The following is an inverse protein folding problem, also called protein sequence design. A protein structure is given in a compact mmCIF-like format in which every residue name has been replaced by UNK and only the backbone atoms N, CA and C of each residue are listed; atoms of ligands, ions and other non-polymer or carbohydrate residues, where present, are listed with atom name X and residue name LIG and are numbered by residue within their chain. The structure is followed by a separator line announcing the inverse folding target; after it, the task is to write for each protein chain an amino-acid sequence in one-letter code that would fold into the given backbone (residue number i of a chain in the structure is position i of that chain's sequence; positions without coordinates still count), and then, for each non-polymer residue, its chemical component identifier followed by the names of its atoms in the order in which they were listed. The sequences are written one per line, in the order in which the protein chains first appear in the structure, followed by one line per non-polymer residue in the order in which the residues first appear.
data_IF_476459475279
#
_entry.id   IF_476459475279
#
_cell.length_a   1.000
_cell.length_b   1.000
_cell.length_c   1.000
_cell.angle_alpha   90.00
_cell.angle_beta   90.00
_cell.angle_gamma   90.00
#
_symmetry.space_group_name_H-M   'P 1'
#
loop_
_entity.id
_entity.type
_entity.pdbx_description
1 polymer ?
#
# COMPACT_ATOMS: atom_id res chain seq x y z
N UNK A 1 39.94 20.15 -106.94
CA UNK A 1 39.68 21.06 -105.81
C UNK A 1 37.70 21.30 -105.72
N UNK A 2 37.01 20.46 -106.43
CA UNK A 2 35.54 20.35 -106.77
C UNK A 2 34.83 19.77 -106.02
N UNK A 3 35.52 18.43 -106.09
CA UNK A 3 34.68 16.89 -105.12
C UNK A 3 34.42 16.97 -103.73
N UNK A 4 35.34 18.41 -103.24
CA UNK A 4 35.42 18.40 -101.71
C UNK A 4 34.12 18.77 -101.20
N UNK A 5 33.79 20.17 -101.96
CA UNK A 5 32.63 21.17 -101.74
C UNK A 5 31.19 20.67 -101.68
N UNK A 6 31.27 19.34 -102.59
CA UNK A 6 30.13 18.74 -102.09
C UNK A 6 29.31 17.85 -101.11
N UNK A 7 30.78 17.14 -100.85
CA UNK A 7 30.36 16.38 -99.88
C UNK A 7 30.17 17.12 -98.97
N UNK A 8 30.43 18.45 -98.26
CA UNK A 8 30.49 18.73 -97.34
C UNK A 8 29.27 19.78 -97.31
N UNK A 9 28.51 19.69 -98.30
CA UNK A 9 26.91 20.78 -98.45
C UNK A 9 26.34 19.54 -98.31
N UNK A 10 26.33 18.28 -98.65
CA UNK A 10 25.30 17.24 -98.40
C UNK A 10 25.15 16.65 -96.85
N UNK A 11 26.54 17.14 -95.96
CA UNK A 11 26.80 16.68 -94.91
C UNK A 11 26.15 17.52 -93.94
N UNK A 12 26.37 18.82 -93.97
CA UNK A 12 25.38 20.16 -93.41
C UNK A 12 23.91 20.10 -94.04
N UNK A 13 23.51 19.48 -94.70
CA UNK A 13 21.96 19.72 -95.11
C UNK A 13 21.66 18.42 -94.04
N UNK A 14 22.35 16.80 -94.10
CA UNK A 14 22.00 15.88 -93.51
C UNK A 14 21.74 16.69 -92.05
N UNK A 15 22.66 17.23 -91.38
CA UNK A 15 23.00 17.72 -89.95
C UNK A 15 21.37 18.93 -89.63
N UNK A 16 21.01 19.50 -90.58
CA UNK A 16 20.77 20.98 -91.04
C UNK A 16 18.96 19.34 -91.04
N UNK A 17 18.68 18.98 -91.60
CA UNK A 17 17.52 17.91 -91.45
C UNK A 17 17.13 16.82 -89.93
N UNK A 18 18.50 16.65 -89.38
CA UNK A 18 18.94 15.59 -88.01
C UNK A 18 18.05 16.76 -86.95
N UNK A 19 18.63 18.47 -86.97
CA UNK A 19 18.38 18.82 -86.23
C UNK A 19 16.57 19.62 -86.15
N UNK A 20 16.54 19.58 -87.18
CA UNK A 20 14.61 20.00 -87.59
C UNK A 20 13.68 18.83 -86.66
N UNK A 21 14.50 17.57 -87.41
CA UNK A 21 13.37 16.92 -86.54
C UNK A 21 13.70 16.84 -85.24
N UNK A 22 14.90 16.83 -84.39
CA UNK A 22 14.67 16.76 -83.01
C UNK A 22 14.21 17.97 -82.22
N UNK A 23 13.77 19.25 -82.82
CA UNK A 23 12.89 19.86 -82.51
C UNK A 23 11.00 19.93 -82.51
N UNK A 24 10.77 19.03 -83.56
CA UNK A 24 9.64 18.81 -83.27
C UNK A 24 9.20 17.30 -82.16
N UNK A 25 10.07 16.85 -81.47
CA UNK A 25 9.71 16.21 -80.47
C UNK A 25 9.26 15.98 -79.20
N UNK A 26 9.22 17.59 -78.63
CA UNK A 26 9.41 18.08 -77.38
C UNK A 26 7.67 18.85 -77.28
N UNK A 27 6.89 18.69 -77.77
CA UNK A 27 5.44 19.01 -77.18
C UNK A 27 3.94 18.53 -77.22
N UNK A 28 4.53 17.42 -75.73
CA UNK A 28 3.50 16.50 -75.17
C UNK A 28 3.52 17.14 -73.84
N UNK A 29 2.56 17.73 -73.91
CA UNK A 29 2.01 18.81 -72.57
C UNK A 29 2.09 17.61 -71.36
N UNK A 30 2.55 17.09 -70.47
CA UNK A 30 2.36 16.26 -69.49
C UNK A 30 1.10 16.20 -68.77
N UNK A 31 0.42 15.32 -69.30
CA UNK A 31 -1.09 15.28 -68.73
C UNK A 31 -0.87 15.37 -67.48
N UNK A 32 -1.93 16.16 -66.46
CA UNK A 32 -1.39 16.41 -64.92
C UNK A 32 -1.93 14.72 -64.70
N UNK A 33 -1.55 14.39 -63.85
CA UNK A 33 -1.91 12.96 -62.88
C UNK A 33 -3.17 13.29 -62.34
N UNK A 34 -4.14 12.35 -63.45
CA UNK A 34 -5.52 12.15 -62.71
C UNK A 34 -5.43 11.23 -61.60
N UNK A 35 -5.90 12.80 -60.18
CA UNK A 35 -5.80 12.19 -58.85
C UNK A 35 -6.73 10.83 -59.19
N UNK A 36 -6.56 10.04 -58.97
CA UNK A 36 -7.71 8.72 -58.73
C UNK A 36 -7.63 8.92 -57.50
N UNK A 37 -9.22 9.13 -56.81
CA UNK A 37 -10.00 9.12 -55.37
C UNK A 37 -9.85 8.05 -54.99
N UNK A 38 -8.49 7.55 -53.65
CA UNK A 38 -8.12 6.87 -53.26
C UNK A 38 -9.72 6.07 -52.87
N UNK A 39 -9.52 5.09 -52.60
CA UNK A 39 -10.44 4.37 -52.14
C UNK A 39 -10.86 4.01 -50.63
N UNK A 40 -11.78 4.05 -50.54
CA UNK A 40 -12.13 4.53 -48.71
C UNK A 40 -11.67 3.49 -47.67
N UNK A 41 -11.17 4.10 -47.12
CA UNK A 41 -10.97 3.29 -45.84
C UNK A 41 -11.60 2.67 -45.03
N UNK A 42 -11.45 1.02 -45.40
CA UNK A 42 -12.38 0.51 -44.60
C UNK A 42 -12.40 0.48 -43.21
N UNK A 43 -13.04 0.65 -42.02
CA UNK A 43 -12.70 1.01 -40.44
C UNK A 43 -13.90 0.58 -39.79
N UNK A 44 -13.56 -0.51 -38.65
CA UNK A 44 -14.70 -0.41 -38.03
C UNK A 44 -14.59 0.79 -36.65
N UNK A 45 -15.59 0.78 -36.22
CA UNK A 45 -16.05 2.09 -35.11
C UNK A 45 -17.00 1.63 -33.87
N UNK A 46 -16.67 2.58 -32.90
CA UNK A 46 -17.30 2.61 -31.39
C UNK A 46 -17.75 3.55 -31.38
N UNK A 47 -19.53 4.29 -30.95
CA UNK A 47 -19.95 5.03 -30.53
C UNK A 47 -19.24 5.61 -29.15
N UNK A 48 -19.08 7.21 -29.18
CA UNK A 48 -18.62 6.88 -27.65
C UNK A 48 -19.51 7.01 -26.69
N UNK A 49 -20.35 5.94 -25.71
CA UNK A 49 -20.53 6.50 -24.39
C UNK A 49 -20.29 6.39 -23.48
N UNK A 50 -20.76 6.80 -22.10
CA UNK A 50 -20.16 7.04 -20.74
C UNK A 50 -20.61 5.54 -20.29
N UNK A 51 -19.41 4.89 -19.83
CA UNK A 51 -19.11 4.00 -18.85
C UNK A 51 -18.67 4.27 -17.85
N UNK A 52 -19.60 3.23 -16.24
CA UNK A 52 -19.06 3.78 -15.07
C UNK A 52 -17.67 3.15 -15.00
N UNK A 53 -16.53 3.61 -14.64
CA UNK A 53 -15.55 3.34 -14.19
C UNK A 53 -15.14 2.93 -12.85
N UNK A 54 -15.13 1.97 -12.09
CA UNK A 54 -15.21 2.07 -11.04
C UNK A 54 -13.60 2.47 -10.01
N UNK A 55 -12.83 3.15 -9.78
CA UNK A 55 -11.35 3.34 -9.59
C UNK A 55 -11.30 3.08 -7.90
N UNK A 56 -10.51 2.07 -8.74
CA UNK A 56 -9.99 1.13 -7.38
C UNK A 56 -8.29 1.70 -7.12
N UNK A 57 -8.31 2.22 -6.00
CA UNK A 57 -7.05 2.91 -5.25
C UNK A 57 -6.35 1.61 -5.00
N UNK A 58 -5.30 1.39 -5.71
CA UNK A 58 -4.64 -0.32 -5.20
C UNK A 58 -3.47 -0.08 -4.36
N UNK A 59 -3.28 0.04 -2.78
CA UNK A 59 -2.08 0.03 -2.50
C UNK A 59 -1.16 -1.19 -1.40
N UNK A 60 -0.22 -1.18 -0.77
CA UNK A 60 0.27 -2.16 -0.78
C UNK A 60 0.32 -1.91 0.90
N UNK A 61 -0.13 -3.60 1.67
CA UNK A 61 0.02 -2.86 3.12
C UNK A 61 0.57 -4.14 3.67
N UNK A 62 0.54 -3.93 4.80
CA UNK A 62 1.20 -5.15 6.19
C UNK A 62 0.50 -5.70 6.96
N UNK A 63 0.01 -7.07 7.12
CA UNK A 63 -0.49 -7.53 7.78
C UNK A 63 0.12 -7.11 9.39
N UNK A 64 -0.48 -7.00 10.65
CA UNK A 64 0.15 -6.97 12.13
C UNK A 64 -0.76 -7.48 12.74
N UNK A 65 -0.30 -8.35 14.18
CA UNK A 65 -0.87 -8.80 15.44
C UNK A 65 -1.94 -7.44 15.63
N UNK A 66 -3.17 -8.02 16.44
CA UNK A 66 -4.15 -7.02 17.27
C UNK A 66 -3.22 -6.26 18.67
N UNK A 67 -1.81 -7.50 19.07
CA UNK A 67 -1.27 -6.74 20.20
C UNK A 67 -0.15 -7.78 20.03
N UNK A 68 1.19 -7.27 20.02
CA UNK A 68 2.36 -8.01 20.05
C UNK A 68 3.31 -6.90 21.17
N UNK A 69 4.26 -8.20 21.78
CA UNK A 69 4.70 -7.76 22.92
C UNK A 69 6.48 -9.02 22.71
N UNK A 70 7.16 -8.32 23.23
CA UNK A 70 8.78 -8.88 23.17
C UNK A 70 8.31 -8.45 24.99
N UNK A 71 9.04 -10.32 25.35
CA UNK A 71 8.81 -10.71 26.74
C UNK A 71 10.29 -10.42 27.14
N UNK A 72 10.49 -9.53 28.38
CA UNK A 72 11.69 -9.53 28.97
C UNK A 72 11.65 -9.20 30.45
N UNK A 73 12.48 -9.77 31.12
CA UNK A 73 12.61 -9.96 32.31
C UNK A 73 12.53 -8.38 32.98
N UNK A 74 12.22 -8.09 34.14
CA UNK A 74 12.44 -6.67 34.35
C UNK A 74 13.33 -6.24 35.86
N UNK A 75 13.93 -7.78 36.25
CA UNK A 75 15.15 -7.68 37.11
C UNK A 75 16.06 -8.57 36.50
N UNK A 76 17.43 -8.44 36.90
CA UNK A 76 18.56 -9.25 36.12
C UNK A 76 18.57 -10.37 37.19
N UNK A 77 19.34 -11.64 36.64
CA UNK A 77 19.20 -12.64 37.78
C UNK A 77 19.30 -14.22 36.81
N UNK A 78 19.47 -15.33 37.36
CA UNK A 78 19.26 -16.78 37.02
C UNK A 78 17.85 -17.15 36.68
N UNK A 79 17.55 -17.74 35.25
CA UNK A 79 16.33 -18.03 35.20
C UNK A 79 16.34 -19.36 35.89
N UNK A 80 15.48 -19.10 37.30
CA UNK A 80 14.94 -21.06 37.93
C UNK A 80 13.91 -21.83 37.58
N UNK A 81 13.27 -20.93 36.66
CA UNK A 81 11.75 -21.32 35.64
C UNK A 81 11.74 -20.95 34.59
N UNK A 82 11.36 -22.00 33.49
CA UNK A 82 11.07 -21.14 32.21
C UNK A 82 9.99 -22.38 31.25
N UNK A 83 8.97 -21.99 31.20
CA UNK A 83 7.78 -22.54 30.46
C UNK A 83 7.46 -22.13 29.20
N UNK A 84 7.60 -22.03 27.73
CA UNK A 84 7.60 -21.64 27.03
C UNK A 84 7.15 -22.31 25.85
N UNK A 85 5.97 -22.84 25.91
CA UNK A 85 5.61 -23.98 24.49
C UNK A 85 5.73 -22.98 23.59
N UNK A 86 6.12 -22.88 22.79
CA UNK A 86 6.79 -22.52 21.53
C UNK A 86 5.63 -22.68 20.47
N UNK A 87 5.16 -21.81 19.75
CA UNK A 87 4.02 -22.00 18.55
C UNK A 87 2.58 -22.14 19.63
N UNK A 88 2.47 -22.43 20.78
CA UNK A 88 0.98 -22.43 21.42
C UNK A 88 0.79 -21.21 21.91
N UNK A 89 -0.64 -21.54 22.34
CA UNK A 89 -1.56 -20.26 22.93
C UNK A 89 -1.10 -20.95 24.15
N UNK A 90 -1.17 -19.44 24.77
CA UNK A 90 -1.40 -19.21 26.11
C UNK A 90 -2.21 -18.15 26.58
N UNK A 91 -2.87 -18.05 28.22
CA UNK A 91 -3.98 -17.70 28.34
C UNK A 91 -3.36 -16.60 29.19
N UNK A 92 -4.12 -15.03 29.85
CA UNK A 92 -2.93 -14.00 30.31
C UNK A 92 -3.05 -14.49 31.68
N UNK A 93 -2.00 -13.74 32.32
CA UNK A 93 -1.48 -14.06 33.68
C UNK A 93 -0.63 -15.36 33.45
N UNK A 94 -0.48 -16.68 32.62
CA UNK A 94 0.53 -17.54 33.07
C UNK A 94 1.96 -17.40 33.28
N UNK A 95 2.29 -18.14 33.63
CA UNK A 95 3.97 -17.86 33.89
C UNK A 95 4.63 -18.55 32.96
N UNK A 96 5.20 -17.63 32.83
CA UNK A 96 6.45 -18.09 31.22
C UNK A 96 7.85 -17.84 31.80
N UNK A 97 8.26 -17.64 32.81
CA UNK A 97 9.57 -17.52 33.49
C UNK A 97 9.72 -16.80 34.88
N UNK A 98 11.04 -17.28 35.31
CA UNK A 98 10.97 -17.29 36.61
C UNK A 98 12.57 -16.72 36.89
N UNK A 99 12.88 -15.70 37.37
CA UNK A 99 14.27 -15.04 37.63
C UNK A 99 14.48 -15.46 39.48
N UNK A 100 15.53 -16.07 39.92
CA UNK A 100 15.92 -16.42 40.94
C UNK A 100 15.38 -15.07 42.09
N UNK A 101 14.61 -15.37 42.86
CA UNK A 101 14.40 -14.72 43.80
C UNK A 101 14.39 -14.70 45.10
N UNK A 102 15.49 -15.56 45.91
CA UNK A 102 15.82 -16.26 46.86
C UNK A 102 16.43 -15.28 48.07
N UNK A 103 17.53 -14.28 47.33
CA UNK A 103 17.98 -13.02 48.08
C UNK A 103 16.67 -12.18 48.43
N UNK A 104 15.72 -12.24 47.63
CA UNK A 104 14.67 -10.69 47.99
C UNK A 104 13.80 -11.52 48.89
N UNK A 105 13.36 -13.40 48.62
CA UNK A 105 13.01 -13.73 50.13
C UNK A 105 13.39 -13.45 51.29
N UNK A 106 14.51 -13.73 51.20
CA UNK A 106 15.33 -13.73 52.42
C UNK A 106 15.36 -12.40 53.14
N UNK A 107 15.57 -11.27 52.41
CA UNK A 107 14.99 -10.32 52.93
C UNK A 107 13.67 -9.57 53.78
N UNK A 108 12.71 -9.89 52.84
CA UNK A 108 11.81 -9.96 52.86
C UNK A 108 11.19 -10.69 54.80
N UNK A 109 11.73 -11.67 54.40
CA UNK A 109 11.06 -12.50 55.86
C UNK A 109 12.24 -11.83 56.96
N UNK A 110 13.26 -11.02 56.65
CA UNK A 110 14.16 -10.28 57.31
C UNK A 110 13.53 -8.87 57.93
N UNK A 111 12.68 -8.61 57.34
CA UNK A 111 11.75 -7.47 57.32
C UNK A 111 11.13 -7.70 58.02
N UNK A 112 10.02 -8.86 57.62
CA UNK A 112 8.70 -9.12 58.93
C UNK A 112 9.16 -9.51 59.82
N UNK A 113 9.86 -9.99 60.16
CA UNK A 113 10.44 -10.19 61.87
C UNK A 113 10.82 -9.51 62.60
N UNK A 114 11.36 -8.34 62.04
CA UNK A 114 11.70 -6.46 62.13
C UNK A 114 10.26 -5.90 62.86
N UNK A 115 9.32 -5.89 61.57
CA UNK A 115 7.65 -5.67 61.15
C UNK A 115 7.00 -6.05 63.01
N UNK A 116 7.02 -7.13 62.95
CA UNK A 116 6.27 -8.11 64.26
C UNK A 116 6.95 -7.77 65.55
N UNK A 117 8.20 -7.69 65.79
CA UNK A 117 9.17 -7.09 67.06
C UNK A 117 8.50 -5.52 67.29
N UNK A 118 8.64 -4.70 66.27
CA UNK A 118 8.14 -3.03 66.28
C UNK A 118 6.66 -3.17 66.58
N UNK A 119 5.76 -3.86 65.95
CA UNK A 119 4.01 -3.93 66.15
C UNK A 119 4.12 -4.30 67.61
N UNK A 120 4.74 -5.57 68.52
CA UNK A 120 4.66 -5.72 69.90
C UNK A 120 5.39 -4.66 70.24
N UNK A 121 5.86 -3.97 70.26
CA UNK A 121 6.85 -2.76 70.79
C UNK A 121 5.53 -1.50 71.11
N UNK A 122 4.75 -1.26 69.80
CA UNK A 122 4.14 -0.64 69.37
C UNK A 122 2.66 -0.80 70.67
N UNK A 123 2.53 -2.09 70.46
CA UNK A 123 1.49 -2.10 71.22
C UNK A 123 1.67 -2.28 72.93
N UNK A 124 2.77 -2.72 73.12
CA UNK A 124 3.38 -2.27 74.53
C UNK A 124 3.35 -0.76 74.92
N UNK A 125 3.91 -0.04 74.05
CA UNK A 125 3.95 1.65 74.21
C UNK A 125 2.80 2.32 74.33
N UNK A 126 1.55 1.70 73.23
CA UNK A 126 0.23 2.53 73.71
C UNK A 126 -0.19 2.22 74.81
N UNK A 127 0.07 0.86 75.56
CA UNK A 127 -0.54 0.78 76.60
C UNK A 127 0.02 1.77 77.51
N UNK A 128 1.25 1.58 77.47
CA UNK A 128 1.96 2.56 78.90
C UNK A 128 1.32 4.26 78.11
N UNK A 129 1.84 5.02 77.19
CA UNK A 129 0.88 6.08 77.01
C UNK A 129 -0.03 5.85 77.23
N UNK A 130 -1.38 5.44 77.94
CA UNK A 130 -2.66 5.18 78.45
C UNK A 130 -2.40 5.64 79.43
N UNK A 131 -1.30 4.84 80.81
CA UNK A 131 -1.13 5.15 81.74
C UNK A 131 -0.39 6.12 82.42
N UNK A 132 0.03 7.49 80.79
CA UNK A 132 1.43 8.14 81.35
C UNK A 132 2.36 7.67 81.55
N UNK A 133 3.02 6.16 81.41
CA UNK A 133 4.35 5.94 81.35
C UNK A 133 5.36 5.94 80.11
N UNK A 134 4.89 6.26 79.61
CA UNK A 134 6.18 6.89 78.59
C UNK A 134 5.18 8.40 77.71
N UNK A 135 6.05 9.41 76.84
CA UNK A 135 5.67 10.51 76.00
C UNK A 135 5.01 10.23 74.79
N UNK A 136 4.25 11.18 74.73
CA UNK A 136 3.48 11.04 72.66
C UNK A 136 5.01 10.37 72.06
N UNK A 137 5.88 11.30 72.26
CA UNK A 137 7.37 11.65 70.88
C UNK A 137 7.78 9.96 70.75
N UNK A 138 7.92 9.29 71.86
CA UNK A 138 7.95 8.28 71.89
C UNK A 138 7.33 6.75 71.59
N UNK A 139 5.82 7.31 71.89
CA UNK A 139 4.80 6.21 71.27
C UNK A 139 5.10 6.36 69.43
N UNK A 140 5.16 7.42 69.17
CA UNK A 140 5.17 8.46 68.04
C UNK A 140 6.19 7.63 66.53
N UNK A 141 7.45 7.57 67.66
CA UNK A 141 8.73 6.97 66.79
C UNK A 141 8.54 5.65 66.35
N UNK A 142 7.62 4.43 67.64
CA UNK A 142 7.45 3.20 67.67
C UNK A 142 6.66 3.05 66.05
N UNK A 143 5.89 3.67 66.14
CA UNK A 143 4.96 4.23 65.04
C UNK A 143 5.20 4.11 63.48
N UNK A 144 6.01 5.51 63.61
CA UNK A 144 7.25 5.53 62.52
C UNK A 144 7.76 4.04 62.06
N UNK A 145 8.52 3.64 62.85
CA UNK A 145 9.44 2.68 62.58
C UNK A 145 8.35 1.59 62.31
N UNK A 146 7.15 1.16 62.78
CA UNK A 146 6.23 -0.03 62.05
C UNK A 146 5.88 0.52 60.54
N UNK A 147 5.42 1.88 60.46
CA UNK A 147 5.14 2.24 58.83
C UNK A 147 6.37 2.26 57.86
N UNK A 148 7.59 2.23 58.70
CA UNK A 148 8.72 2.31 58.29
C UNK A 148 8.75 0.58 57.01
N UNK A 149 9.27 -0.25 58.13
CA UNK A 149 9.36 -1.79 57.94
C UNK A 149 7.95 -2.33 56.91
N UNK A 150 6.59 -1.73 57.01
CA UNK A 150 5.60 -1.65 55.87
C UNK A 150 6.12 -1.68 54.85
N UNK A 151 6.50 -0.56 54.92
CA UNK A 151 7.30 0.37 53.50
C UNK A 151 8.08 -0.41 52.58
N UNK A 152 8.50 -1.08 53.48
CA UNK A 152 10.04 -1.70 53.08
C UNK A 152 9.63 -3.24 52.58
N UNK A 153 8.61 -3.73 53.38
CA UNK A 153 8.22 -5.07 53.18
C UNK A 153 7.38 -5.09 51.70
N UNK A 154 6.58 -3.84 51.67
CA UNK A 154 5.99 -3.19 50.51
C UNK A 154 7.08 -3.20 49.15
N UNK A 155 8.12 -2.53 49.13
CA UNK A 155 9.01 -2.51 48.26
C UNK A 155 9.57 -3.46 47.49
N UNK A 156 10.13 -4.79 48.84
CA UNK A 156 10.56 -5.65 48.71
C UNK A 156 10.05 -6.69 47.72
N UNK A 157 8.37 -6.89 48.19
CA UNK A 157 7.07 -7.28 47.81
C UNK A 157 7.24 -7.29 46.29
N UNK A 158 7.23 -5.62 45.75
CA UNK A 158 6.95 -5.23 44.47
C UNK A 158 8.40 -5.73 43.65
N UNK A 159 9.40 -6.17 44.44
CA UNK A 159 10.85 -6.27 43.32
C UNK A 159 10.44 -8.20 43.39
N UNK A 160 9.84 -8.89 44.50
CA UNK A 160 10.13 -10.20 44.14
C UNK A 160 8.58 -10.68 43.07
N UNK A 161 7.67 -9.66 42.82
CA UNK A 161 6.56 -9.82 41.88
C UNK A 161 7.12 -9.86 40.29
N UNK A 162 8.52 -8.56 40.41
CA UNK A 162 9.30 -8.53 38.90
C UNK A 162 9.75 -9.54 38.50
N UNK A 163 10.64 -10.19 39.18
CA UNK A 163 11.02 -11.63 38.61
C UNK A 163 9.78 -12.58 38.58
N UNK A 164 9.06 -12.58 38.36
CA UNK A 164 7.81 -13.84 37.63
C UNK A 164 7.45 -13.10 36.47
N UNK A 165 8.03 -13.06 35.65
CA UNK A 165 7.62 -12.85 33.85
C UNK A 165 6.25 -13.98 33.56
N UNK A 166 5.02 -13.23 33.46
CA UNK A 166 3.88 -13.56 33.38
C UNK A 166 3.17 -12.97 31.67
N UNK A 167 1.91 -13.45 30.86
CA UNK A 167 1.50 -13.14 29.54
C UNK A 167 0.87 -12.34 29.88
N UNK A 168 1.16 -11.16 29.35
CA UNK A 168 0.17 -9.42 29.41
C UNK A 168 -1.33 -9.99 29.08
N UNK A 169 -0.90 -10.85 27.66
CA UNK A 169 -2.76 -11.21 27.56
C UNK A 169 -2.76 -12.19 26.94
N UNK A 170 -3.40 -12.36 26.66
CA UNK A 170 -3.65 -13.88 25.79
C UNK A 170 -3.40 -14.14 24.27
N UNK A 171 -2.56 -14.56 23.88
CA UNK A 171 -1.66 -14.51 22.40
C UNK A 171 -1.48 -16.66 21.95
N UNK A 172 -0.18 -16.48 21.22
CA UNK A 172 0.53 -17.41 20.60
C UNK A 172 1.76 -16.81 21.22
N UNK A 173 2.74 -17.65 21.96
CA UNK A 173 3.93 -17.88 21.83
C UNK A 173 4.91 -18.40 20.61
N UNK A 174 6.15 -16.85 20.49
CA UNK A 174 6.73 -17.23 19.52
C UNK A 174 7.95 -18.17 20.22
N UNK A 175 8.72 -18.22 19.25
CA UNK A 175 10.12 -18.89 19.60
C UNK A 175 10.90 -18.47 20.96
N UNK A 176 11.53 -19.67 21.84
CA UNK A 176 12.38 -18.39 23.11
C UNK A 176 13.89 -18.28 22.50
N UNK A 177 14.48 -17.48 23.08
CA UNK A 177 15.64 -17.02 22.72
C UNK A 177 16.46 -17.09 23.89
N UNK A 178 16.41 -17.57 25.07
CA UNK A 178 16.79 -17.97 26.65
C UNK A 178 16.69 -19.69 26.99
N UNK A 179 17.42 -20.48 27.47
CA UNK A 179 17.63 -21.73 28.03
C UNK A 179 17.58 -21.63 29.57
N UNK A 180 17.03 -22.45 30.45
CA UNK A 180 16.63 -22.70 31.48
C UNK A 180 18.17 -22.89 32.19
N UNK A 181 18.27 -21.61 33.20
CA UNK A 181 19.64 -21.44 34.02
C UNK A 181 20.27 -20.74 33.37
N UNK A 182 20.03 -19.89 32.16
CA UNK A 182 20.77 -18.79 31.57
C UNK A 182 20.70 -17.69 32.62
N UNK A 183 21.81 -16.88 33.05
CA UNK A 183 21.75 -15.13 33.16
C UNK A 183 20.70 -14.44 32.33
N UNK A 184 20.13 -13.72 33.04
CA UNK A 184 19.17 -12.71 32.13
C UNK A 184 19.05 -11.45 32.75
N UNK A 185 19.19 -10.18 31.64
CA UNK A 185 18.92 -8.99 31.91
C UNK A 185 17.43 -8.26 31.19
N UNK A 186 17.06 -7.30 32.13
CA UNK A 186 15.91 -6.29 30.97
C UNK A 186 16.24 -6.19 29.49
N UNK A 187 17.80 -5.89 28.99
CA UNK A 187 17.76 -5.89 27.35
C UNK A 187 17.57 -7.58 26.96
N UNK A 188 17.39 -8.83 28.02
CA UNK A 188 17.38 -10.15 26.85
C UNK A 188 15.59 -10.08 26.61
N UNK A 189 15.64 -10.30 25.16
CA UNK A 189 14.08 -11.01 24.88
C UNK A 189 13.90 -12.34 25.30
N UNK A 190 13.17 -12.97 26.48
CA UNK A 190 12.86 -14.29 26.47
C UNK A 190 12.18 -15.06 25.35
N UNK A 191 10.65 -14.42 24.93
CA UNK A 191 10.30 -14.66 23.62
C UNK A 191 9.26 -13.86 23.32
N UNK A 192 8.58 -13.74 21.81
CA UNK A 192 7.59 -12.74 21.79
C UNK A 192 6.12 -13.50 22.18
N UNK A 193 4.98 -12.71 22.25
CA UNK A 193 3.80 -13.05 22.65
C UNK A 193 2.97 -11.89 21.46
N UNK A 194 2.41 -12.97 20.31
CA UNK A 194 1.43 -12.63 19.65
C UNK A 194 -0.17 -12.61 19.85
N UNK A 195 -0.99 -11.50 19.74
CA UNK A 195 -2.44 -12.25 19.99
C UNK A 195 -2.63 -11.73 18.08
N UNK A 196 -2.85 -13.08 17.87
CA UNK A 196 -3.65 -13.78 16.29
C UNK A 196 -4.78 -13.57 15.73
N UNK A 197 -6.05 -13.57 17.29
CA UNK A 197 -7.56 -13.82 16.89
C UNK A 197 -7.62 -12.83 16.30
N UNK A 198 -7.56 -11.75 16.33
CA UNK A 198 -7.56 -10.74 14.89
C UNK A 198 -6.32 -9.80 14.77
N UNK A 199 -6.55 -9.40 13.40
CA UNK A 199 -5.25 -9.17 12.86
C UNK A 199 -5.29 -7.65 12.20
N UNK A 200 -4.75 -6.39 12.32
CA UNK A 200 -4.40 -5.60 12.12
C UNK A 200 -3.83 -5.40 10.51
N UNK A 201 -4.17 -4.51 9.53
CA UNK A 201 -3.50 -4.12 8.67
C UNK A 201 -3.01 -2.60 8.50
N UNK A 202 -1.92 -2.37 8.02
CA UNK A 202 -1.34 -1.05 8.57
C UNK A 202 -0.77 -0.81 6.43
N UNK A 203 -1.44 0.34 6.16
CA UNK A 203 -1.06 0.44 4.92
C UNK A 203 -0.83 2.30 4.66
N UNK A 204 -0.38 2.23 3.36
CA UNK A 204 -0.10 3.95 3.60
C UNK A 204 -0.62 4.07 1.88
N UNK A 205 -1.47 5.47 1.99
CA UNK A 205 -1.96 5.54 0.92
C UNK A 205 -1.41 7.68 0.73
N UNK A 206 -1.15 8.00 -0.80
CA UNK A 206 -1.47 8.80 -0.69
C UNK A 206 -2.13 10.36 -0.02
N UNK A 207 -1.61 11.06 0.17
CA UNK A 207 -2.70 12.75 0.67
C UNK A 207 -3.66 12.67 -0.38
N UNK A 208 -3.80 12.97 -1.35
CA UNK A 208 -4.38 13.31 -2.53
C UNK A 208 -5.64 12.39 -2.45
N UNK A 209 -5.45 10.70 -1.88
CA UNK A 209 -7.07 10.25 -2.09
C UNK A 209 -7.43 10.01 -0.32
N UNK A 210 -6.59 11.14 0.74
CA UNK A 210 -7.13 10.65 2.13
C UNK A 210 -8.29 11.34 1.93
N UNK A 211 -9.32 11.87 1.14
CA UNK A 211 -10.65 11.93 1.40
C UNK A 211 -11.87 10.68 1.05
N UNK A 212 -11.22 9.93 0.76
CA UNK A 212 -11.81 8.88 0.66
C UNK A 212 -11.63 7.44 1.60
N UNK A 213 -10.45 7.93 3.10
CA UNK A 213 -10.24 7.19 3.86
C UNK A 213 -10.93 7.83 5.24
N UNK A 214 -12.43 6.81 5.56
CA UNK A 214 -13.05 7.54 6.97
C UNK A 214 -13.09 6.37 8.06
N UNK A 215 -13.11 6.46 8.89
CA UNK A 215 -12.77 5.95 9.98
C UNK A 215 -14.11 5.14 10.00
N UNK A 216 -14.23 3.65 10.02
CA UNK A 216 -15.91 2.85 10.00
C UNK A 216 -15.71 2.58 8.62
N UNK A 217 -15.64 3.14 6.87
CA UNK A 217 -15.27 2.66 5.89
C UNK A 217 -14.54 1.39 5.88
N UNK A 218 -15.11 0.61 4.69
CA UNK A 218 -14.91 -0.89 4.67
C UNK A 218 -14.17 -0.87 3.11
N UNK A 219 -12.89 -1.41 3.45
CA UNK A 219 -12.21 -1.85 2.26
C UNK A 219 -11.64 -3.58 2.00
N UNK A 220 -11.47 -3.65 0.55
CA UNK A 220 -11.67 -5.16 0.17
C UNK A 220 -9.77 -5.21 0.27
N UNK A 221 -9.12 -6.09 0.72
CA UNK A 221 -7.73 -6.75 0.74
C UNK A 221 -7.48 -7.93 0.24
N UNK A 222 -6.50 -8.14 0.02
CA UNK A 222 -6.28 -9.26 -0.57
C UNK A 222 -5.21 -10.01 0.47
N UNK A 223 -4.46 -10.75 0.81
CA UNK A 223 -3.86 -11.60 1.99
C UNK A 223 -3.34 -12.66 1.25
N UNK A 224 -1.94 -12.81 0.52
CA UNK A 224 -1.81 -14.19 -0.07
C UNK A 224 -2.01 -13.93 -1.31
N UNK A 225 -1.03 -13.48 -2.50
CA UNK A 225 -1.44 -13.45 -4.29
C UNK A 225 -2.13 -15.00 -4.50
N UNK A 226 -1.53 -15.94 -3.98
CA UNK A 226 -2.03 -17.21 -4.62
C UNK A 226 -3.20 -17.76 -4.30
N UNK A 227 -4.38 -16.93 -3.65
CA UNK A 227 -6.11 -17.40 -3.13
C UNK A 227 -6.85 -16.09 -3.82
N UNK A 228 -6.31 -15.33 -3.73
CA UNK A 228 -6.94 -14.17 -4.78
C UNK A 228 -8.60 -13.72 -4.06
N UNK A 229 -8.32 -14.07 -2.87
CA UNK A 229 -9.46 -14.12 -2.00
C UNK A 229 -9.73 -12.44 -1.15
N UNK A 230 -10.62 -11.99 -1.97
CA UNK A 230 -10.79 -10.28 -1.47
C UNK A 230 -11.64 -10.69 0.03
N UNK A 231 -11.46 -10.12 0.99
CA UNK A 231 -11.82 -9.94 2.06
C UNK A 231 -12.23 -8.15 2.52
N UNK A 232 -13.20 -7.87 3.26
CA UNK A 232 -13.26 -7.15 3.50
C UNK A 232 -13.07 -7.18 5.36
N UNK A 233 -12.52 -5.47 5.20
CA UNK A 233 -11.38 -4.82 6.77
C UNK A 233 -12.26 -3.34 6.93
N UNK A 234 -12.68 -3.47 7.87
CA UNK A 234 -12.95 -1.62 8.70
C UNK A 234 -11.68 -0.99 9.01
N UNK A 235 -11.43 -0.04 8.28
CA UNK A 235 -10.64 0.95 8.97
C UNK A 235 -11.20 1.52 10.14
N UNK A 236 -10.67 1.20 11.18
CA UNK A 236 -10.19 2.10 12.83
C UNK A 236 -9.67 3.34 13.23
N UNK A 237 -8.67 3.57 12.29
CA UNK A 237 -7.68 4.67 12.42
C UNK A 237 -7.21 5.11 11.42
N UNK A 238 -6.64 6.86 11.35
CA UNK A 238 -5.73 6.90 10.56
C UNK A 238 -4.70 7.91 10.98
N UNK A 239 -3.60 7.62 10.87
CA UNK A 239 -2.74 8.95 11.75
C UNK A 239 -2.92 10.47 11.19
N UNK A 240 -3.05 11.15 11.68
CA UNK A 240 -3.10 12.59 11.74
C UNK A 240 -2.41 13.29 11.31
N UNK A 241 -1.24 12.57 11.26
CA UNK A 241 0.31 12.89 10.58
C UNK A 241 0.42 13.02 9.23
N UNK A 242 0.62 13.59 7.93
CA UNK A 242 1.22 12.88 6.69
C UNK A 242 2.75 12.71 6.71
N UNK A 243 3.38 11.48 6.68
CA UNK A 243 4.31 11.65 6.37
C UNK A 243 4.88 13.02 4.97
N UNK A 244 5.85 13.41 5.95
CA UNK A 244 6.33 14.68 4.85
C UNK A 244 7.32 14.54 3.79
N UNK A 245 8.45 13.43 3.81
CA UNK A 245 9.01 12.71 2.96
C UNK A 245 8.34 12.08 2.13
N UNK A 246 7.12 10.98 2.27
CA UNK A 246 6.82 10.52 1.32
C UNK A 246 5.74 10.95 0.84
N UNK A 247 4.71 11.81 1.32
CA UNK A 247 3.47 12.69 1.46
C UNK A 247 2.58 11.55 1.50
N UNK A 248 2.53 10.44 2.05
CA UNK A 248 1.19 9.59 2.43
C UNK A 248 0.87 9.24 3.73
N UNK A 249 -0.53 9.23 3.98
CA UNK A 249 -1.29 8.95 5.07
C UNK A 249 -1.11 7.64 5.60
N UNK A 250 -0.73 7.60 6.82
CA UNK A 250 -0.85 5.81 7.52
C UNK A 250 -2.01 5.35 8.01
N UNK A 251 -2.73 4.53 7.41
CA UNK A 251 -4.03 4.17 7.83
C UNK A 251 -4.20 2.26 8.31
N UNK A 252 -4.88 2.32 9.74
CA UNK A 252 -5.31 1.09 10.22
C UNK A 252 -6.20 0.70 9.87
N UNK A 253 -6.62 -0.80 9.40
CA UNK A 253 -7.68 -1.31 9.74
C UNK A 253 -7.97 -2.66 9.98
N UNK A 254 -8.78 -3.38 10.69
CA UNK A 254 -9.16 -4.89 11.50
C UNK A 254 -9.66 -5.94 10.13
N UNK A 255 -9.59 -6.82 9.98
CA UNK A 255 -10.04 -7.98 9.73
C UNK A 255 -10.66 -8.61 10.83
N UNK A 256 -12.29 -9.35 10.27
CA UNK A 256 -12.51 -10.53 11.22
C UNK A 256 -11.28 -11.46 11.43
N UNK A 257 -12.31 -12.18 12.36
CA UNK A 257 -11.28 -13.46 12.99
C UNK A 257 -11.00 -14.41 12.00
N UNK A 258 -9.76 -14.67 11.86
CA UNK A 258 -9.21 -15.86 11.30
C UNK A 258 -8.12 -16.46 10.82
N UNK A 259 -7.34 -15.09 9.69
CA UNK A 259 -6.77 -15.42 8.63
C UNK A 259 -5.85 -14.28 8.59
N UNK A 260 -4.64 -14.68 8.47
CA UNK A 260 -3.29 -13.99 7.65
C UNK A 260 -1.97 -13.89 9.19
N UNK A 261 -0.59 -14.45 8.98
CA UNK A 261 0.40 -14.08 10.22
C UNK A 261 1.13 -13.25 9.83
N UNK A 262 0.90 -12.79 10.96
CA UNK A 262 1.22 -10.93 11.12
C UNK A 262 2.74 -11.40 10.33
N UNK A 263 3.47 -9.98 9.56
CA UNK A 263 4.49 -9.69 8.58
C UNK A 263 3.94 -10.61 7.37
N UNK A 264 2.24 -10.52 7.08
CA UNK A 264 2.72 -10.99 5.78
C UNK A 264 1.92 -9.97 5.08
N UNK A 265 2.38 -9.63 3.62
CA UNK A 265 2.02 -8.63 3.02
C UNK A 265 0.57 -9.06 2.20
N UNK A 266 -0.08 -7.45 1.93
CA UNK A 266 -1.10 -7.76 1.72
C UNK A 266 -1.81 -6.39 0.81
N UNK A 267 -2.28 -6.97 -0.72
CA UNK A 267 -2.80 -5.37 -0.99
C UNK A 267 -4.49 -4.88 -0.04
N UNK A 268 -4.11 -3.84 -0.70
CA UNK A 268 -5.42 -3.29 -0.16
C UNK A 268 -6.29 -2.30 -1.08
N UNK A 269 -6.97 -2.46 -1.79
CA UNK A 269 -7.82 -2.04 -2.53
C UNK A 269 -9.08 -0.89 -2.09
N UNK A 270 -9.01 0.28 -2.13
CA UNK A 270 -9.42 1.44 -1.70
C UNK A 270 -10.47 1.73 -2.67
N UNK A 271 -12.03 1.93 -2.53
CA UNK A 271 -12.98 2.27 -3.90
C UNK A 271 -12.73 3.75 -3.46
N UNK A 272 -12.28 4.44 -4.69
CA UNK A 272 -12.65 5.81 -4.62
C UNK A 272 -14.24 6.06 -5.40
N UNK A 273 -15.03 6.67 -4.32
CA UNK A 273 -16.47 7.01 -4.56
C UNK A 273 -16.58 7.74 -5.54
N UNK A 274 -16.06 7.89 -6.40
CA UNK A 274 -16.84 8.98 -7.70
C UNK A 274 -17.00 7.58 -8.40
N UNK A 275 -17.93 6.97 -9.05
CA UNK A 275 -18.49 6.88 -10.17
C UNK A 275 -18.41 7.45 -10.76
N UNK A 276 -17.30 7.72 -12.29
CA UNK A 276 -17.16 8.76 -12.80
C UNK A 276 -17.86 8.16 -14.03
N UNK A 277 -18.89 8.73 -14.76
CA UNK A 277 -19.11 8.65 -16.03
C UNK A 277 -17.91 9.13 -16.89
N UNK A 278 -16.95 8.12 -17.50
CA UNK A 278 -16.05 8.26 -18.38
C UNK A 278 -15.99 7.92 -19.56
N UNK A 279 -15.99 8.25 -20.99
CA UNK A 279 -15.83 7.97 -22.33
C UNK A 279 -14.69 6.98 -22.41
N UNK A 280 -14.85 5.49 -22.48
CA UNK A 280 -13.65 4.33 -22.36
C UNK A 280 -13.77 4.30 -24.16
N UNK A 281 -12.41 4.04 -24.65
CA UNK A 281 -12.27 3.71 -25.47
C UNK A 281 -10.85 2.35 -25.64
N UNK A 282 -10.79 1.51 -26.94
CA UNK A 282 -10.06 0.52 -27.10
C UNK A 282 -8.71 0.94 -27.10
N UNK A 283 -7.55 0.82 -26.41
CA UNK A 283 -5.83 1.12 -26.59
C UNK A 283 -5.63 1.02 -27.81
N UNK A 284 -5.87 0.57 -28.75
CA UNK A 284 -5.71 0.05 -29.89
C UNK A 284 -6.20 1.52 -31.15
N UNK A 285 -7.18 2.15 -30.58
CA UNK A 285 -7.88 3.44 -31.08
C UNK A 285 -6.87 4.45 -31.05
N UNK A 286 -6.00 4.32 -30.23
CA UNK A 286 -4.93 5.68 -30.12
C UNK A 286 -3.85 5.93 -30.62
N UNK A 287 -3.59 6.65 -31.33
CA UNK A 287 -2.23 7.40 -32.32
C UNK A 287 -1.61 7.67 -31.28
N UNK A 288 -0.02 7.45 -31.23
CA UNK A 288 0.96 8.44 -29.91
C UNK A 288 1.19 8.99 -31.33
N UNK A 289 0.99 10.53 -31.18
CA UNK A 289 1.99 11.48 -31.73
C UNK A 289 3.08 12.13 -30.84
N UNK A 290 3.84 12.55 -31.67
CA UNK A 290 5.49 13.03 -30.84
C UNK A 290 5.23 14.24 -29.63
N UNK A 291 3.74 14.69 -29.24
CA UNK A 291 3.34 15.63 -28.28
C UNK A 291 1.94 15.28 -27.82
N UNK A 292 1.03 14.65 -28.65
CA UNK A 292 -0.22 14.26 -27.93
C UNK A 292 -0.82 12.85 -28.45
N UNK A 293 -1.33 12.28 -27.86
CA UNK A 293 -2.35 11.25 -28.19
C UNK A 293 -3.44 11.38 -29.49
N UNK A 294 -3.83 11.10 -30.38
CA UNK A 294 -4.91 11.58 -31.37
C UNK A 294 -6.01 10.09 -31.05
N UNK A 295 -7.00 10.76 -31.17
CA UNK A 295 -7.77 9.75 -31.86
C UNK A 295 -8.62 10.02 -33.30
N UNK A 296 -9.51 9.39 -34.17
CA UNK A 296 -10.04 9.61 -35.38
C UNK A 296 -11.44 9.47 -35.31
N UNK A 297 -11.63 10.71 -35.10
CA UNK A 297 -13.68 10.90 -35.37
C UNK A 297 -14.01 10.55 -36.80
N UNK A 298 -15.25 9.63 -37.28
CA UNK A 298 -15.96 10.22 -38.04
C UNK A 298 -16.69 11.16 -37.99
N UNK A 299 -16.62 12.27 -39.19
CA UNK A 299 -17.42 13.36 -39.53
C UNK A 299 -17.98 13.37 -40.76
N UNK A 300 -19.05 13.31 -40.79
CA UNK A 300 -19.99 13.11 -42.88
C UNK A 300 -19.22 11.99 -43.52
N UNK A 301 -19.10 10.68 -42.79
CA UNK A 301 -17.70 10.41 -44.12
C UNK A 301 -16.32 10.25 -43.73
N UNK A 302 -15.89 11.04 -43.48
CA UNK A 302 -14.25 11.63 -43.42
C UNK A 302 -13.49 11.38 -41.90
N UNK A 303 -12.55 11.21 -42.27
CA UNK A 303 -11.39 11.18 -41.14
C UNK A 303 -11.26 12.31 -40.39
N UNK A 304 -11.45 12.79 -38.83
CA UNK A 304 -11.21 14.04 -38.57
C UNK A 304 -10.18 13.13 -37.19
N UNK A 305 -8.80 14.00 -37.32
CA UNK A 305 -8.08 13.70 -36.33
C UNK A 305 -8.51 14.90 -35.42
N UNK A 306 -8.26 13.86 -33.91
CA UNK A 306 -8.71 15.21 -32.73
C UNK A 306 -7.53 14.78 -31.67
N UNK A 307 -6.78 15.32 -31.31
CA UNK A 307 -6.03 15.60 -29.98
C UNK A 307 -7.24 15.36 -28.55
N UNK A 308 -6.64 14.35 -27.75
CA UNK A 308 -7.14 13.83 -26.56
C UNK A 308 -6.15 13.76 -25.77
N UNK A 309 -7.01 14.07 -24.32
CA UNK A 309 -6.39 13.71 -23.04
C UNK A 309 -6.66 12.36 -22.43
N UNK A 310 -6.06 11.53 -22.41
CA UNK A 310 -5.96 9.81 -21.62
C UNK A 310 -6.17 10.24 -20.26
N UNK A 311 -6.55 9.29 -19.62
CA UNK A 311 -6.94 8.96 -18.10
C UNK A 311 -6.84 8.28 -17.63
N UNK A 312 -7.15 7.12 -16.89
CA UNK A 312 -6.98 5.55 -16.62
C UNK A 312 -7.09 4.81 -17.09
N UNK A 313 -6.16 4.05 -17.32
CA UNK A 313 -5.87 2.45 -18.36
C UNK A 313 -6.14 1.44 -17.44
N UNK A 314 -7.38 0.73 -18.13
CA UNK A 314 -7.87 -0.45 -18.18
C UNK A 314 -7.09 -1.64 -18.59
N UNK A 315 -7.08 -3.02 -18.90
CA UNK A 315 -6.69 -4.11 -19.42
C UNK A 315 -6.48 -3.55 -20.78
N UNK A 316 -7.60 -3.50 -21.57
CA UNK A 316 -7.96 -3.14 -22.88
C UNK A 316 -8.85 -2.05 -23.68
N UNK A 317 -8.93 -0.75 -22.14
CA UNK A 317 -9.52 0.41 -23.03
C UNK A 317 -8.79 1.33 -21.99
N UNK A 318 -8.84 2.81 -22.99
CA UNK A 318 -8.45 3.36 -21.99
C UNK A 318 -9.44 5.18 -21.76
N UNK A 319 -9.15 5.77 -20.24
CA UNK A 319 -10.21 6.72 -20.84
C UNK A 319 -10.02 8.29 -21.33
N UNK A 320 -11.17 8.40 -22.18
CA UNK A 320 -10.40 10.35 -22.67
C UNK A 320 -11.15 10.74 -21.62
N UNK A 321 -10.34 11.79 -21.31
CA UNK A 321 -10.51 13.18 -20.33
C UNK A 321 -11.34 14.30 -20.56
N UNK A 322 -10.64 14.19 -22.14
CA UNK A 322 -10.98 15.34 -23.28
C UNK A 322 -10.72 15.35 -25.16
N UNK A 323 -11.24 15.47 -25.27
CA UNK A 323 -11.55 15.87 -26.94
C UNK A 323 -12.30 14.67 -27.61
N UNK A 324 -13.04 14.07 -26.94
CA UNK A 324 -14.20 13.33 -27.56
C UNK A 324 -15.47 13.76 -26.85
N UNK A 325 -16.92 13.91 -27.50
CA UNK A 325 -17.97 14.23 -26.76
C UNK A 325 -18.76 12.65 -26.59
N UNK A 326 -19.80 12.80 -25.87
CA UNK A 326 -20.62 11.40 -26.33
C UNK A 326 -21.76 11.32 -27.65
N UNK A 327 -21.82 10.23 -28.61
CA UNK A 327 -22.42 10.20 -29.65
C UNK A 327 -21.21 9.63 -30.74
N UNK A 328 -20.01 10.72 -30.07
CA UNK A 328 -18.84 10.52 -31.65
C UNK A 328 -18.65 9.03 -32.12
N UNK A 329 -18.48 9.29 -33.32
CA UNK A 329 -18.15 7.70 -33.71
C UNK A 329 -16.62 7.56 -34.09
N UNK A 330 -15.67 6.49 -33.24
CA UNK A 330 -14.62 6.37 -32.89
C UNK A 330 -14.40 5.34 -33.99
N UNK A 331 -13.10 5.79 -34.57
CA UNK A 331 -12.78 4.71 -35.63
C UNK A 331 -11.56 3.85 -34.03
N UNK A 332 -11.92 2.35 -34.46
CA UNK A 332 -11.16 1.44 -33.86
C UNK A 332 -10.49 0.59 -34.52
N UNK A 333 -10.85 0.16 -35.63
CA UNK A 333 -9.87 -0.39 -36.42
C UNK A 333 -9.11 -0.07 -37.65
N UNK A 334 -8.06 -0.22 -38.58
CA UNK A 334 -8.13 0.88 -40.07
C UNK A 334 -7.61 1.75 -39.44
N UNK A 335 -6.92 1.71 -38.41
CA UNK A 335 -6.40 3.32 -37.76
C UNK A 335 -4.99 3.92 -38.28
N UNK A 336 -4.17 2.95 -38.56
CA UNK A 336 -3.22 3.14 -39.41
C UNK A 336 -3.24 3.50 -41.12
N UNK A 337 -4.36 3.10 -41.22
CA UNK A 337 -4.03 3.49 -43.17
C UNK A 337 -5.35 4.81 -43.56
N UNK A 338 -6.23 5.49 -42.14
CA UNK A 338 -6.70 6.23 -42.18
C UNK A 338 -5.83 7.56 -42.53
N UNK A 339 -6.17 8.45 -43.03
CA UNK A 339 -5.37 10.16 -43.45
C UNK A 339 -6.31 10.97 -43.32
N UNK A 340 -5.70 12.15 -42.54
CA UNK A 340 -6.57 13.53 -42.32
C UNK A 340 -7.26 13.30 -44.00
N UNK A 341 -8.66 13.71 -43.33
CA UNK A 341 -9.24 14.32 -44.70
C UNK A 341 -9.99 13.39 -45.12
N UNK A 342 -9.43 11.70 -45.03
CA UNK A 342 -10.13 10.85 -45.69
C UNK A 342 -11.24 10.33 -46.13
N UNK A 343 -12.15 9.88 -47.20
CA UNK A 343 -13.08 8.95 -47.32
C UNK A 343 -12.92 7.66 -46.15
N UNK A 344 -13.80 7.51 -45.30
CA UNK A 344 -14.35 6.51 -44.46
C UNK A 344 -15.14 5.59 -44.56
N UNK A 345 -15.00 3.97 -44.86
CA UNK A 345 -16.00 3.24 -45.16
C UNK A 345 -16.58 2.34 -44.15
N UNK A 346 -17.52 2.69 -43.18
CA UNK A 346 -17.75 2.12 -41.65
C UNK A 346 -18.46 0.49 -41.95
N UNK A 347 -17.52 -0.68 -41.88
CA UNK A 347 -17.93 -1.59 -41.60
C UNK A 347 -18.62 -2.44 -41.28
N UNK A 348 -18.08 -1.92 -39.72
CA UNK A 348 -19.40 -2.67 -38.56
C UNK A 348 -19.18 -1.54 -37.77
N UNK A 349 -20.11 -1.46 -36.74
CA UNK A 349 -20.15 -0.32 -35.65
C UNK A 349 -20.09 -1.17 -34.75
N UNK A 350 -18.83 -1.56 -33.35
CA UNK A 350 -19.10 -2.39 -32.58
C UNK A 350 -19.13 -1.88 -31.21
N UNK A 351 -19.99 -2.31 -30.39
CA UNK A 351 -20.33 -1.99 -29.02
C UNK A 351 -18.96 -1.92 -28.10
N UNK A 352 -18.91 -1.56 -27.24
CA UNK A 352 -17.73 -1.63 -26.13
C UNK A 352 -18.48 -2.96 -25.16
N UNK A 353 -18.22 -3.92 -25.33
CA UNK A 353 -18.24 -4.92 -24.02
C UNK A 353 -17.97 -4.46 -23.15
N UNK A 354 -19.64 -4.28 -21.92
CA UNK A 354 -19.59 -4.41 -20.75
C UNK A 354 -18.68 -5.29 -19.23
#
# INVERSE_FOLDING_TARGET
MYFFYRKFNEFLTFIAIVVTLSLTACNSKPKAPEVRPNPPTVVDVIIAAPKIVNRNIEVNGTVVANEFVELRPEVSGRLTYLNIPEGNRVAQGTILARVNDADLKAQYAKTQVQLELAQQTEDRYKQLLAVNGINQSEYDNIVSQVSGYKADLNYTQALIDKTVIRAPFSGVLGLRQVSPGAYVTPTNIIATLQQVDRIKIDFTIPEEYGSYIKKGGMIDIEIDAVTSNRRKAQIIATEPQVNQTTRNLKVRAVLPPGQGNPGAFAKVYVQSAVDKKAIMVPTNSIIPDDKNKQLILVKDGIASFVNVITGVRESDNVEIVSGVNIGDTIVVTGVLFARPKSQLKIRSVKTIAN
#
